data_IF_687084604936
#
_entry.id   IF_687084604936
#
_cell.length_a   1.000
_cell.length_b   1.000
_cell.length_c   1.000
_cell.angle_alpha   90.00
_cell.angle_beta   90.00
_cell.angle_gamma   90.00
#
_symmetry.space_group_name_H-M   'P 1'
#
loop_
_entity.id
_entity.type
_entity.pdbx_description
1 polymer ?
#
# COMPACT_ATOMS: atom_id res chain seq x y z
N UNK A 1 1.96 22.18 -15.28
CA UNK A 1 2.22 21.17 -14.13
C UNK A 1 3.01 21.57 -13.20
N UNK A 2 2.34 21.98 -12.19
CA UNK A 2 4.26 22.11 -11.59
C UNK A 2 4.18 21.06 -10.08
N UNK A 3 5.18 20.13 -10.44
CA UNK A 3 5.68 19.62 -9.59
C UNK A 3 5.68 20.04 -7.97
N UNK A 4 4.80 19.18 -6.97
CA UNK A 4 5.44 20.01 -5.84
C UNK A 4 6.63 20.17 -5.46
N UNK A 5 6.66 21.42 -4.80
CA UNK A 5 8.02 22.12 -5.24
C UNK A 5 8.34 21.22 -3.52
N UNK A 6 7.77 20.68 -2.40
CA UNK A 6 8.30 19.32 -1.39
C UNK A 6 8.41 18.44 -1.77
N UNK A 7 7.97 17.75 -2.80
CA UNK A 7 8.08 16.34 -3.06
C UNK A 7 9.94 16.58 -4.14
N UNK A 8 9.78 17.52 -4.63
CA UNK A 8 11.18 18.17 -5.51
C UNK A 8 12.59 18.16 -4.31
N UNK A 9 12.15 18.91 -3.72
CA UNK A 9 13.21 18.62 -1.95
C UNK A 9 13.29 17.95 -1.84
N UNK A 10 12.38 16.62 -1.28
CA UNK A 10 12.41 15.87 -0.59
C UNK A 10 13.78 14.75 -1.69
N UNK A 11 13.41 14.58 -2.82
CA UNK A 11 14.17 14.09 -3.59
C UNK A 11 15.42 14.49 -4.37
N UNK A 12 15.64 15.71 -3.61
CA UNK A 12 16.95 15.96 -4.25
C UNK A 12 17.86 15.56 -2.81
N UNK A 13 17.47 15.76 -1.18
CA UNK A 13 17.76 15.33 -0.07
C UNK A 13 17.95 13.83 -0.36
N UNK A 14 16.93 12.91 -0.58
CA UNK A 14 17.12 11.85 -0.61
C UNK A 14 18.64 11.17 -1.66
N UNK A 15 18.82 12.05 -2.82
CA UNK A 15 19.96 11.81 -4.01
C UNK A 15 21.12 12.35 -3.29
N UNK A 16 20.97 13.89 -2.23
CA UNK A 16 22.26 14.12 -1.48
C UNK A 16 22.71 13.13 -0.33
N UNK A 17 21.73 12.56 0.49
CA UNK A 17 22.00 11.76 1.06
C UNK A 17 22.39 10.04 0.36
N UNK A 18 22.47 9.81 -0.93
CA UNK A 18 22.62 8.33 -1.36
C UNK A 18 21.15 7.49 -1.52
N UNK A 19 20.43 7.88 -1.70
CA UNK A 19 19.22 7.29 -1.62
C UNK A 19 18.57 7.51 -3.24
N UNK A 20 19.41 7.03 -3.94
CA UNK A 20 19.15 7.68 -5.39
C UNK A 20 18.79 6.66 -6.30
N UNK A 21 18.02 5.33 -5.70
CA UNK A 21 17.41 4.08 -6.31
C UNK A 21 16.05 3.89 -5.37
N UNK A 22 14.98 3.49 -6.31
CA UNK A 22 14.07 2.59 -5.74
C UNK A 22 13.88 2.21 -4.61
N UNK A 23 14.84 1.06 -4.78
CA UNK A 23 15.40 0.02 -3.85
C UNK A 23 15.59 0.46 -2.39
N UNK A 24 16.66 1.33 -2.75
CA UNK A 24 17.21 2.71 -1.35
C UNK A 24 16.14 2.96 -0.72
N UNK A 25 15.37 4.27 -1.56
CA UNK A 25 14.55 4.85 -0.74
C UNK A 25 13.30 3.80 -0.27
N UNK A 26 13.19 2.84 -0.85
CA UNK A 26 12.33 1.64 -0.09
C UNK A 26 12.53 0.88 1.14
N UNK A 27 14.13 1.46 1.73
CA UNK A 27 14.91 0.75 2.79
C UNK A 27 14.62 1.47 3.96
N UNK A 28 14.38 3.16 3.44
CA UNK A 28 14.16 3.89 4.56
C UNK A 28 13.51 3.87 5.65
N UNK A 29 13.79 3.16 6.53
CA UNK A 29 13.10 2.68 7.96
C UNK A 29 12.90 4.33 8.76
N UNK A 30 12.41 4.16 9.70
CA UNK A 30 12.00 5.10 10.88
C UNK A 30 13.62 5.76 11.58
N UNK A 31 14.53 4.82 11.44
CA UNK A 31 15.30 4.84 12.07
C UNK A 31 16.60 5.23 11.33
N UNK A 32 17.00 4.93 9.81
CA UNK A 32 17.53 5.31 8.62
C UNK A 32 17.12 7.14 8.70
N UNK A 33 15.41 7.32 8.39
CA UNK A 33 15.29 8.26 8.53
C UNK A 33 15.89 9.54 9.33
N UNK A 34 15.52 9.02 10.92
CA UNK A 34 16.69 10.05 11.42
C UNK A 34 17.68 10.25 11.57
N UNK A 35 18.57 9.14 11.40
CA UNK A 35 20.32 9.22 11.34
C UNK A 35 20.48 10.00 10.35
N UNK A 36 19.76 10.29 9.33
CA UNK A 36 19.96 11.17 7.93
C UNK A 36 19.14 12.60 8.28
N UNK A 37 18.89 12.74 9.34
CA UNK A 37 18.04 14.05 8.72
C UNK A 37 17.05 13.97 7.81
N UNK A 38 16.12 13.07 7.90
CA UNK A 38 14.88 13.40 6.77
C UNK A 38 13.32 13.40 7.43
N UNK A 39 13.58 13.36 9.10
CA UNK A 39 12.32 13.07 9.85
C UNK A 39 11.57 14.10 9.32
N UNK A 40 11.79 15.48 8.80
CA UNK A 40 10.60 16.57 8.15
C UNK A 40 10.34 16.00 7.32
N UNK A 41 10.70 14.99 6.21
CA UNK A 41 10.47 14.60 5.21
C UNK A 41 9.68 13.73 4.52
N UNK A 42 9.64 12.71 6.58
CA UNK A 42 9.06 11.45 6.40
C UNK A 42 7.71 10.81 6.10
N UNK A 43 6.64 12.16 5.96
CA UNK A 43 5.41 12.21 5.12
C UNK A 43 5.48 11.50 3.30
N UNK A 44 6.54 12.41 2.87
CA UNK A 44 6.76 12.38 1.75
C UNK A 44 7.16 11.12 1.00
N UNK A 45 7.94 10.71 1.97
CA UNK A 45 9.06 9.88 2.32
C UNK A 45 8.39 8.69 2.24
N UNK A 46 7.18 8.12 2.70
CA UNK A 46 6.27 7.30 3.07
C UNK A 46 5.23 7.15 1.39
N UNK A 47 4.92 8.31 1.54
CA UNK A 47 4.37 8.58 0.09
C UNK A 47 4.69 8.21 -1.06
N UNK A 48 5.87 7.86 -0.95
CA UNK A 48 6.93 7.96 -2.25
C UNK A 48 7.27 6.40 -2.33
N UNK A 49 7.55 5.59 -1.10
CA UNK A 49 7.45 4.18 -1.43
C UNK A 49 6.17 3.68 -1.37
N UNK A 50 5.11 4.36 -1.00
CA UNK A 50 4.10 3.83 -1.87
C UNK A 50 3.58 3.45 -3.24
N UNK A 51 3.57 5.04 -3.70
CA UNK A 51 4.28 4.87 -4.88
C UNK A 51 5.11 4.39 -6.05
N UNK A 52 6.37 3.65 -4.88
CA UNK A 52 7.38 2.69 -5.72
C UNK A 52 6.47 1.37 -5.95
N UNK A 53 6.00 1.17 -4.73
CA UNK A 53 4.89 -0.29 -4.29
C UNK A 53 4.48 -0.63 -5.53
N UNK A 54 3.20 0.55 -5.98
CA UNK A 54 2.29 0.68 -6.75
C UNK A 54 2.47 0.98 -7.90
N UNK A 55 3.94 1.30 -9.02
CA UNK A 55 4.54 1.56 -9.87
C UNK A 55 3.98 2.81 -10.41
N UNK A 56 3.32 3.98 -9.42
CA UNK A 56 2.53 4.91 -10.18
C UNK A 56 3.74 6.41 -9.41
N UNK A 57 5.03 6.17 -9.50
CA UNK A 57 6.06 7.28 -9.12
C UNK A 57 5.77 8.94 -9.71
N UNK A 58 5.72 8.27 -11.72
CA UNK A 58 5.43 9.31 -12.43
C UNK A 58 4.21 10.13 -11.91
N UNK A 59 3.14 9.55 -11.66
CA UNK A 59 1.67 9.65 -11.07
C UNK A 59 1.28 10.89 -9.84
N UNK A 60 2.41 10.05 -8.53
CA UNK A 60 2.62 11.05 -7.19
C UNK A 60 3.52 12.18 -8.20
N UNK A 61 4.42 12.09 -8.51
CA UNK A 61 5.33 13.35 -8.96
C UNK A 61 4.98 14.61 -9.51
N UNK A 62 3.83 13.86 -10.68
CA UNK A 62 2.97 15.05 -11.53
C UNK A 62 1.55 15.04 -10.53
N UNK A 63 1.39 14.57 -9.52
CA UNK A 63 0.21 15.24 -8.83
C UNK A 63 -1.05 14.80 -9.52
N UNK A 64 -0.81 13.58 -10.09
CA UNK A 64 -1.87 13.10 -11.16
C UNK A 64 -2.08 11.93 -11.07
N UNK A 65 -2.25 11.25 -9.63
CA UNK A 65 -3.31 10.29 -8.31
C UNK A 65 -4.42 10.50 -8.94
N UNK A 66 -4.45 10.25 -10.27
CA UNK A 66 -6.53 9.61 -10.53
C UNK A 66 -7.02 8.75 -9.23
N UNK A 67 -7.80 9.51 -8.52
CA UNK A 67 -8.71 8.47 -7.58
C UNK A 67 -9.26 6.85 -8.32
N UNK A 68 -8.18 6.87 -8.78
CA UNK A 68 -8.66 4.94 -9.26
C UNK A 68 -8.23 4.10 -8.36
N UNK A 69 -9.41 3.76 -7.29
CA UNK A 69 -9.66 2.71 -6.26
C UNK A 69 -8.77 1.53 -7.06
N UNK A 70 -7.69 0.95 -5.88
CA UNK A 70 -6.99 -0.17 -6.69
C UNK A 70 -8.26 -1.55 -7.28
N UNK A 71 -8.36 -1.83 -8.51
CA UNK A 71 -8.92 -3.15 -8.82
C UNK A 71 -8.33 -4.14 -8.25
N UNK A 72 -9.31 -5.26 -7.83
CA UNK A 72 -9.00 -5.87 -7.11
C UNK A 72 -8.02 -6.60 -8.09
N UNK A 73 -6.95 -7.38 -7.64
CA UNK A 73 -6.07 -7.92 -8.28
C UNK A 73 -6.71 -9.73 -8.49
N UNK A 74 -6.86 -10.03 -9.83
CA UNK A 74 -7.83 -11.38 -10.31
C UNK A 74 -6.66 -11.92 -9.92
N UNK A 75 -6.66 -13.07 -9.12
CA UNK A 75 -6.17 -14.34 -8.76
C UNK A 75 -6.38 -15.27 -10.22
N UNK A 76 -5.73 -15.21 -11.12
CA UNK A 76 -5.33 -16.74 -11.90
C UNK A 76 -5.45 -17.61 -11.01
N UNK A 77 -6.79 -18.48 -10.88
CA UNK A 77 -7.20 -19.40 -10.01
C UNK A 77 -7.55 -20.69 -11.45
N UNK A 78 -6.17 -21.10 -12.16
CA UNK A 78 -6.06 -22.09 -13.17
C UNK A 78 -6.62 -23.78 -12.38
N UNK A 79 -7.88 -23.85 -12.38
CA UNK A 79 -8.21 -25.32 -12.75
C UNK A 79 -9.57 -25.40 -12.95
N UNK A 80 -9.61 -26.30 -13.17
CA UNK A 80 -11.15 -26.66 -13.92
C UNK A 80 -10.96 -27.94 -14.39
N UNK A 81 -10.87 -29.16 -12.99
CA UNK A 81 -11.09 -30.65 -13.17
C UNK A 81 -12.37 -30.79 -12.43
N UNK A 82 -13.48 -31.26 -12.81
CA UNK A 82 -14.61 -32.30 -12.23
C UNK A 82 -15.80 -31.84 -11.78
N UNK A 83 -16.93 -31.94 -11.62
CA UNK A 83 -17.83 -32.69 -11.85
C UNK A 83 -18.18 -32.98 -10.12
N UNK A 84 -19.73 -33.05 -9.76
CA UNK A 84 -21.00 -33.85 -10.17
C UNK A 84 -21.93 -33.28 -9.36
N UNK A 85 -23.41 -32.72 -9.53
CA UNK A 85 -24.56 -32.56 -9.15
C UNK A 85 -24.92 -33.25 -7.61
N UNK A 86 -25.61 -32.51 -6.78
CA UNK A 86 -26.07 -33.35 -5.87
C UNK A 86 -26.92 -31.73 -4.83
N UNK A 87 -28.35 -31.83 -5.08
CA UNK A 87 -28.85 -30.93 -4.48
C UNK A 87 -29.05 -31.11 -2.96
N UNK A 88 -29.40 -30.29 -1.72
CA UNK A 88 -30.11 -30.33 -0.77
C UNK A 88 -29.96 -29.14 0.05
N UNK A 89 -31.33 -28.68 0.11
CA UNK A 89 -31.62 -27.70 0.98
C UNK A 89 -31.37 -28.31 2.69
N UNK A 90 -31.48 -27.32 3.31
CA UNK A 90 -31.52 -27.16 4.99
C UNK A 90 -31.05 -26.45 5.60
N UNK A 91 -31.64 -25.64 6.03
CA UNK A 91 -31.83 -24.71 7.06
C UNK A 91 -31.60 -25.11 8.38
N UNK A 92 -30.85 -24.72 8.76
CA UNK A 92 -30.27 -24.93 10.57
C UNK A 92 -30.17 -23.40 11.35
N UNK A 93 -31.21 -22.74 11.49
CA UNK A 93 -31.01 -21.58 12.28
C UNK A 93 -30.20 -22.44 13.65
N UNK A 94 -29.32 -22.44 14.25
CA UNK A 94 -28.51 -22.32 15.45
C UNK A 94 -27.90 -21.69 16.25
N UNK A 95 -28.95 -21.13 17.58
CA UNK A 95 -28.59 -19.83 18.52
C UNK A 95 -27.37 -19.71 19.01
N UNK A 96 -26.62 -18.71 19.20
CA UNK A 96 -25.80 -18.15 19.58
C UNK A 96 -25.95 -17.68 21.07
N UNK A 97 -25.98 -18.80 22.19
CA UNK A 97 -25.86 -18.62 23.27
C UNK A 97 -24.74 -17.56 24.47
N UNK A 98 -25.22 -16.63 24.40
CA UNK A 98 -25.13 -16.05 25.96
C UNK A 98 -23.63 -16.09 26.07
N UNK A 99 -22.93 -14.68 26.56
CA UNK A 99 -22.23 -14.69 28.14
C UNK A 99 -22.68 -13.30 28.80
N UNK A 100 -23.30 -13.34 29.65
CA UNK A 100 -24.10 -12.13 30.39
C UNK A 100 -22.86 -11.84 31.55
N UNK A 101 -22.62 -10.83 31.12
CA UNK A 101 -22.06 -9.96 31.93
C UNK A 101 -22.06 -9.61 33.96
N UNK A 102 -21.80 -10.84 34.94
CA UNK A 102 -21.80 -10.15 36.04
C UNK A 102 -21.02 -10.19 37.11
N UNK A 103 -20.80 -9.07 37.48
CA UNK A 103 -19.87 -8.29 38.54
C UNK A 103 -19.31 -9.36 39.54
#
# INVERSE_FOLDING_TARGET
>A
MTADKNKLKTLNKLTDEGFDTEKKITSIDMKVAYDHGLSGEIGVILELQEAIRDRKVIAYLCNAMDDAKPKPAKTNSSDPAGKEDGNHERDHENEYSGYQIHQ
#
